data_IF_607727366896
#
_entry.id   IF_607727366896
#
_cell.length_a   1.000
_cell.length_b   1.000
_cell.length_c   1.000
_cell.angle_alpha   90.00
_cell.angle_beta   90.00
_cell.angle_gamma   90.00
#
_symmetry.space_group_name_H-M   'P 1'
#
loop_
_entity.id
_entity.type
_entity.pdbx_description
1 polymer ?
#
# COMPACT_ATOMS: atom_id res chain seq x y z
N UNK A 1 24.15 -0.03 4.29
CA UNK A 1 24.95 0.89 4.20
C UNK A 1 25.05 1.04 5.95
N UNK A 2 26.06 0.17 6.43
CA UNK A 2 26.68 0.77 7.77
C UNK A 2 27.58 1.63 7.88
N UNK A 3 26.84 2.93 8.25
CA UNK A 3 27.65 4.28 8.45
C UNK A 3 26.82 4.33 9.74
N UNK A 4 27.89 4.86 10.93
CA UNK A 4 26.79 5.84 11.90
C UNK A 4 26.99 7.13 11.70
N UNK A 5 25.78 7.97 13.02
CA UNK A 5 25.73 9.49 12.56
C UNK A 5 26.95 10.27 12.95
N UNK A 6 27.42 11.19 11.83
CA UNK A 6 28.94 11.45 11.87
C UNK A 6 30.23 10.94 11.23
N UNK A 7 30.13 9.82 10.38
CA UNK A 7 31.04 9.52 9.72
C UNK A 7 30.97 9.93 8.27
N UNK A 8 32.09 10.07 7.81
CA UNK A 8 32.35 10.80 6.17
C UNK A 8 31.66 9.83 5.38
N UNK A 9 31.23 9.85 4.16
CA UNK A 9 30.31 9.31 3.31
C UNK A 9 31.39 8.85 2.16
N UNK A 10 32.03 7.52 2.14
CA UNK A 10 32.66 7.02 1.34
C UNK A 10 31.89 5.84 0.64
N UNK A 11 32.16 6.35 -1.33
CA UNK A 11 31.34 5.78 -1.97
C UNK A 11 31.44 4.15 -2.43
N UNK A 12 32.48 3.92 -2.02
CA UNK A 12 33.26 2.67 -2.09
C UNK A 12 33.04 1.60 -1.13
N UNK A 13 32.39 1.71 0.17
CA UNK A 13 31.92 1.12 1.25
C UNK A 13 30.35 0.66 1.19
N UNK A 14 29.41 1.60 0.31
CA UNK A 14 28.05 1.15 -0.44
C UNK A 14 28.33 -0.27 -0.30
N UNK A 15 27.70 -1.03 0.23
CA UNK A 15 27.21 -2.26 -0.17
C UNK A 15 25.96 -2.38 -0.06
N UNK A 16 24.94 -3.25 -1.63
CA UNK A 16 23.87 -2.89 -2.16
C UNK A 16 23.09 -3.25 -0.70
N UNK A 17 21.81 -2.31 -0.46
CA UNK A 17 20.69 -3.25 -0.07
C UNK A 17 19.67 -2.80 -0.88
N UNK A 18 19.10 -4.23 -0.63
CA UNK A 18 17.38 -3.98 -1.48
C UNK A 18 16.52 -2.98 -0.64
N UNK A 19 16.77 -3.08 0.42
CA UNK A 19 15.82 -2.02 1.54
C UNK A 19 16.77 -0.33 1.91
N UNK A 20 16.48 0.51 1.05
CA UNK A 20 16.66 1.58 1.55
C UNK A 20 16.24 2.49 2.51
N UNK A 21 16.94 3.23 3.80
CA UNK A 21 16.25 3.31 5.11
C UNK A 21 15.18 4.22 4.80
N UNK A 22 14.93 4.91 3.54
CA UNK A 22 13.61 5.60 3.39
C UNK A 22 12.17 5.13 3.93
N UNK A 23 11.68 6.10 4.61
CA UNK A 23 10.11 5.91 4.56
C UNK A 23 9.31 5.62 2.99
N UNK A 24 8.63 4.44 3.52
CA UNK A 24 7.59 4.05 2.38
C UNK A 24 6.23 4.21 2.64
N UNK A 25 5.13 4.43 1.68
CA UNK A 25 3.95 5.44 1.85
C UNK A 25 3.44 4.04 0.80
N UNK A 26 2.21 3.47 1.85
CA UNK A 26 1.36 2.46 0.94
C UNK A 26 -0.25 3.12 0.13
N UNK A 27 0.01 2.67 -0.92
CA UNK A 27 -1.16 3.18 -1.60
C UNK A 27 -2.24 2.54 -2.05
N UNK A 28 -3.16 2.75 -2.04
CA UNK A 28 -4.89 1.86 -2.76
C UNK A 28 -5.07 2.90 -3.96
N UNK A 29 -5.08 2.24 -5.43
CA UNK A 29 -5.59 2.97 -6.27
C UNK A 29 -6.58 2.10 -7.14
N UNK A 30 -7.48 2.64 -7.88
CA UNK A 30 -8.40 2.10 -8.52
C UNK A 30 -8.36 2.80 -10.07
N UNK A 31 -8.70 1.97 -11.34
CA UNK A 31 -8.69 2.54 -12.78
C UNK A 31 -9.64 2.04 -13.26
N UNK A 32 -10.86 2.45 -13.84
CA UNK A 32 -11.83 2.16 -14.96
C UNK A 32 -11.39 1.93 -16.79
N UNK A 33 -12.29 1.65 -17.43
CA UNK A 33 -11.73 2.20 -19.43
C UNK A 33 -11.85 3.57 -19.49
N UNK A 34 -10.53 4.30 -19.55
CA UNK A 34 -10.48 5.89 -19.85
C UNK A 34 -10.80 6.45 -18.12
N UNK A 35 -10.92 6.25 -17.10
CA UNK A 35 -11.00 6.46 -15.79
C UNK A 35 -10.34 6.29 -15.00
N UNK A 36 -9.44 7.59 -14.17
CA UNK A 36 -8.44 7.20 -13.00
C UNK A 36 -10.12 7.39 -11.75
N UNK A 37 -9.27 5.79 -11.39
CA UNK A 37 -10.04 6.40 -10.00
C UNK A 37 -9.76 6.89 -8.88
N UNK A 38 -10.12 6.35 -8.05
CA UNK A 38 -9.43 7.08 -5.89
C UNK A 38 -8.22 6.54 -5.98
N UNK A 39 -6.99 7.48 -5.51
CA UNK A 39 -5.83 7.05 -4.56
C UNK A 39 -6.24 7.78 -3.40
N UNK A 40 -5.97 6.33 -2.40
CA UNK A 40 -5.35 6.71 -1.02
C UNK A 40 -4.57 6.22 -0.71
N UNK A 41 -4.27 6.90 0.60
CA UNK A 41 -2.94 6.34 1.64
C UNK A 41 -3.92 5.54 2.43
N UNK A 42 -3.29 4.45 2.43
CA UNK A 42 -3.43 3.48 3.29
C UNK A 42 -3.30 4.14 5.19
N UNK A 43 -3.90 3.47 5.93
CA UNK A 43 -3.70 3.91 7.22
C UNK A 43 -3.60 2.41 7.96
N UNK A 44 -1.77 1.85 7.98
CA UNK A 44 -1.16 0.75 8.81
C UNK A 44 -0.97 0.92 9.96
N UNK A 45 -1.28 -0.63 10.65
CA UNK A 45 -0.51 -0.63 11.80
C UNK A 45 0.98 -0.44 11.66
N UNK A 46 1.58 0.69 12.83
CA UNK A 46 2.98 0.49 13.13
C UNK A 46 3.47 -0.75 12.48
N UNK A 47 4.78 -0.50 12.23
CA UNK A 47 5.96 -1.97 11.99
C UNK A 47 6.21 -2.58 13.52
N UNK A 48 6.31 -3.32 14.20
CA UNK A 48 7.03 -3.96 15.55
C UNK A 48 7.80 -4.67 15.18
N UNK A 49 9.50 -4.27 15.55
CA UNK A 49 10.22 -5.49 15.27
C UNK A 49 10.94 -5.96 17.01
N UNK A 50 9.86 -7.60 16.83
CA UNK A 50 9.92 -8.43 18.54
C UNK A 50 11.85 -8.62 17.96
N UNK A 51 11.97 -9.09 19.62
CA UNK A 51 13.38 -9.25 20.04
C UNK A 51 14.14 -10.42 19.20
N UNK A 52 13.56 -10.85 18.95
CA UNK A 52 13.96 -11.85 17.92
C UNK A 52 14.29 -11.18 16.12
N UNK A 53 14.47 -10.05 16.33
CA UNK A 53 13.98 -9.71 14.55
C UNK A 53 12.95 -9.60 13.45
N UNK A 54 12.61 -10.46 14.42
CA UNK A 54 10.56 -10.53 13.18
C UNK A 54 9.77 -9.25 13.30
N UNK A 55 9.76 -9.08 11.96
CA UNK A 55 9.10 -7.81 11.61
C UNK A 55 7.21 -8.14 11.62
N UNK A 56 6.66 -7.58 12.64
CA UNK A 56 5.02 -7.50 12.67
C UNK A 56 4.30 -6.58 12.79
N UNK A 57 3.46 -6.67 11.87
CA UNK A 57 2.79 -5.14 11.61
C UNK A 57 2.49 -4.91 10.12
N UNK A 58 2.19 -3.76 9.87
CA UNK A 58 2.70 -2.78 8.71
C UNK A 58 2.04 -3.38 7.86
N UNK A 59 1.48 -4.30 7.64
CA UNK A 59 0.32 -4.79 6.51
C UNK A 59 -0.87 -4.38 6.22
N UNK A 60 -1.81 -4.66 5.65
CA UNK A 60 -3.62 -4.20 5.57
C UNK A 60 -3.95 -5.76 5.81
N UNK A 61 -4.97 -6.21 6.74
CA UNK A 61 -5.67 -7.54 6.53
C UNK A 61 -7.21 -6.79 6.08
N UNK A 62 -7.90 -8.10 5.93
CA UNK A 62 -9.28 -8.13 5.67
C UNK A 62 -10.33 -7.46 5.77
N UNK A 63 -9.94 -7.04 7.36
CA UNK A 63 -10.89 -6.00 7.96
C UNK A 63 -10.67 -4.70 8.04
N UNK A 64 -9.70 -4.01 7.49
CA UNK A 64 -8.93 -2.86 6.95
C UNK A 64 -9.10 -2.97 5.84
N UNK A 65 -8.96 -3.77 4.60
CA UNK A 65 -9.09 -3.74 3.29
C UNK A 65 -10.40 -3.27 3.42
N UNK A 66 -11.94 -3.76 4.30
CA UNK A 66 -12.86 -3.48 3.78
C UNK A 66 -13.28 -2.20 4.27
N UNK A 67 -12.80 -1.86 5.16
CA UNK A 67 -13.21 -0.73 6.33
C UNK A 67 -12.59 0.62 5.05
N UNK A 68 -11.34 0.14 4.92
CA UNK A 68 -10.78 1.91 4.28
C UNK A 68 -11.50 1.75 2.64
N UNK A 69 -11.21 1.06 1.91
CA UNK A 69 -11.69 0.74 0.05
C UNK A 69 -12.79 0.05 0.01
N UNK A 70 -13.37 -1.01 0.46
CA UNK A 70 -14.44 -1.45 0.03
C UNK A 70 -15.67 -0.83 0.34
N UNK A 71 -15.80 -0.61 1.71
CA UNK A 71 -16.79 0.10 2.66
C UNK A 71 -16.91 1.76 1.98
N UNK A 72 -15.47 2.17 1.28
CA UNK A 72 -15.37 3.45 1.51
C UNK A 72 -15.07 4.03 -0.16
N UNK A 73 -14.23 4.22 -0.43
CA UNK A 73 -13.86 5.30 -2.16
C UNK A 73 -14.06 4.22 -3.23
N UNK A 74 -13.78 2.75 -3.41
CA UNK A 74 -14.36 1.86 -3.83
C UNK A 74 -15.57 1.38 -4.66
N UNK A 75 -16.66 1.18 -3.19
CA UNK A 75 -17.95 1.90 -3.34
C UNK A 75 -18.68 2.65 -4.43
N UNK A 76 -18.41 3.89 -3.55
CA UNK A 76 -18.52 5.00 -4.61
C UNK A 76 -18.17 5.52 -6.09
N UNK A 77 -16.85 5.10 -6.19
CA UNK A 77 -16.60 4.90 -7.74
C UNK A 77 -17.55 4.25 -8.70
N UNK A 78 -17.51 2.28 -7.90
CA UNK A 78 -18.05 1.61 -8.77
C UNK A 78 -19.55 2.17 -9.21
N UNK A 79 -20.77 3.07 -7.76
CA UNK A 79 -21.92 3.28 -7.76
C UNK A 79 -21.81 4.25 -9.38
N UNK A 80 -21.04 5.36 -9.03
CA UNK A 80 -20.41 6.69 -10.20
C UNK A 80 -20.50 5.73 -11.49
N UNK A 81 -19.76 4.85 -11.93
CA UNK A 81 -19.31 4.18 -13.27
C UNK A 81 -20.56 3.05 -13.47
N UNK A 82 -21.10 2.69 -12.58
CA UNK A 82 -22.22 1.80 -13.32
C UNK A 82 -22.98 3.06 -13.72
N UNK A 83 -23.83 3.94 -12.73
CA UNK A 83 -24.48 4.85 -12.98
C UNK A 83 -24.03 5.57 -14.75
N UNK A 84 -23.09 5.92 -15.04
CA UNK A 84 -22.30 6.23 -16.18
C UNK A 84 -22.50 5.56 -16.84
N UNK A 85 -22.80 3.88 -17.36
CA UNK A 85 -22.64 3.30 -17.97
C UNK A 85 -23.95 2.52 -18.27
N UNK A 86 -24.45 2.36 -17.59
CA UNK A 86 -25.94 1.57 -17.62
C UNK A 86 -25.51 0.03 -17.10
N UNK A 87 -24.73 -0.42 -16.66
CA UNK A 87 -24.14 -1.95 -16.44
C UNK A 87 -23.49 -1.87 -15.08
N UNK A 88 -23.62 -2.78 -15.00
CA UNK A 88 -22.81 -3.44 -13.55
C UNK A 88 -21.54 -3.62 -13.94
N UNK A 89 -20.50 -3.36 -12.74
CA UNK A 89 -19.20 -3.14 -12.84
C UNK A 89 -18.57 -4.31 -12.38
N UNK A 90 -17.32 -4.68 -12.60
CA UNK A 90 -16.47 -6.04 -12.08
C UNK A 90 -15.49 -5.69 -11.54
N UNK A 91 -14.77 -5.78 -10.65
CA UNK A 91 -13.83 -5.39 -9.58
C UNK A 91 -12.63 -6.39 -10.04
N UNK A 92 -11.66 -6.29 -10.13
CA UNK A 92 -10.61 -7.35 -10.45
C UNK A 92 -9.44 -6.84 -9.56
N UNK A 93 -9.19 -7.71 -8.52
CA UNK A 93 -7.69 -7.22 -7.65
C UNK A 93 -6.67 -8.43 -7.78
N UNK A 94 -5.71 -8.89 -7.31
CA UNK A 94 -4.53 -9.75 -6.88
C UNK A 94 -5.24 -10.59 -5.58
N UNK A 95 -4.60 -11.88 -6.14
CA UNK A 95 -4.63 -12.76 -5.14
C UNK A 95 -4.53 -12.65 -3.62
N UNK A 96 -3.71 -11.75 -3.28
CA UNK A 96 -3.22 -11.14 -1.92
C UNK A 96 -4.57 -11.96 -0.88
N UNK A 97 -4.14 -12.51 0.05
CA UNK A 97 -4.62 -13.55 1.19
C UNK A 97 -6.01 -12.01 1.87
N UNK A 98 -5.73 -10.63 1.73
CA UNK A 98 -6.54 -9.58 2.45
C UNK A 98 -7.95 -9.13 1.65
N UNK A 99 -7.58 -10.17 0.23
CA UNK A 99 -8.83 -9.57 -0.78
C UNK A 99 -9.73 -10.70 -0.48
#
# INVERSE_FOLDING_TARGET
>A
VTRRPGEEYLPGLTAPTYHSGRKSIMIWACIAHGVKGPIIKLDLPPVKIEKKGRRRGGGMGAREYVAQILSGPLKDFVKDMESRRGHDMLVVEDGAPGH
#
